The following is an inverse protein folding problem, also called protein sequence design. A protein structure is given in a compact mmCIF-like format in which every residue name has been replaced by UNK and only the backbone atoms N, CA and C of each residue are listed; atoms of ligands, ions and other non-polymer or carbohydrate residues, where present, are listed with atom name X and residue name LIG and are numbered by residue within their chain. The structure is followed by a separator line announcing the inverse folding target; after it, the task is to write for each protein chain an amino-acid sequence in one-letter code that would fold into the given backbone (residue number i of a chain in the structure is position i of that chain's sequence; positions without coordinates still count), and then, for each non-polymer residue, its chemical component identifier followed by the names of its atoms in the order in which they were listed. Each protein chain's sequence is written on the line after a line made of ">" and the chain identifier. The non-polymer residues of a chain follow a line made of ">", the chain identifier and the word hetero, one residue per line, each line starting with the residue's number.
data_IF_187145875601
#
_entry.id   IF_187145875601
#
_cell.length_a   1.000
_cell.length_b   1.000
_cell.length_c   1.000
_cell.angle_alpha   90.00
_cell.angle_beta   90.00
_cell.angle_gamma   90.00
#
_symmetry.space_group_name_H-M   'P 1'
#
loop_
_entity.id
_entity.type
_entity.pdbx_description
1 polymer ?
#
# COMPACT_ATOMS: atom_id res chain seq x y z
N UNK A 1 3.54 27.59 15.71
CA UNK A 1 2.88 27.42 13.73
C UNK A 1 3.83 25.95 13.16
N UNK A 2 2.47 25.64 12.35
CA UNK A 2 2.80 24.53 11.29
C UNK A 2 3.54 25.10 10.25
N UNK A 3 4.13 24.72 9.89
CA UNK A 3 5.15 25.06 8.37
C UNK A 3 4.82 24.41 7.12
N UNK A 4 3.28 24.03 7.45
CA UNK A 4 2.42 22.71 6.38
C UNK A 4 1.32 23.25 7.06
N UNK A 5 -0.03 23.15 5.46
CA UNK A 5 -1.09 23.24 6.01
C UNK A 5 -1.86 21.67 4.96
N UNK A 6 -3.09 21.01 5.91
CA UNK A 6 -3.10 19.81 5.40
C UNK A 6 -4.84 19.74 4.95
N UNK A 7 -5.06 19.49 3.88
CA UNK A 7 -6.19 19.02 3.78
C UNK A 7 -6.63 17.45 3.28
N UNK A 8 -7.77 17.70 3.80
CA UNK A 8 -7.93 15.45 3.62
C UNK A 8 -9.36 15.80 2.06
N UNK A 9 -9.46 14.57 1.48
CA UNK A 9 -9.72 14.19 0.48
C UNK A 9 -9.50 12.49 -0.22
N UNK A 10 -10.03 12.32 -1.04
CA UNK A 10 -9.83 10.78 -1.47
C UNK A 10 -8.85 11.26 -2.75
N UNK A 11 -8.21 10.54 -3.18
CA UNK A 11 -7.21 10.56 -4.07
C UNK A 11 -7.51 11.29 -5.53
N UNK A 12 -8.67 11.11 -6.25
CA UNK A 12 -8.95 12.00 -7.61
C UNK A 12 -9.04 13.52 -6.95
N UNK A 13 -9.31 13.98 -5.53
CA UNK A 13 -10.02 15.23 -4.86
C UNK A 13 -8.75 15.87 -5.10
N UNK A 14 -7.76 15.37 -4.56
CA UNK A 14 -6.59 15.80 -3.55
C UNK A 14 -5.53 15.72 -5.08
N UNK A 15 -5.56 15.42 -6.01
CA UNK A 15 -4.71 15.64 -7.27
C UNK A 15 -5.42 16.44 -7.84
N UNK A 16 -6.72 16.71 -7.99
CA UNK A 16 -7.14 17.67 -8.70
C UNK A 16 -6.95 19.15 -7.54
N UNK A 17 -6.72 19.35 -6.88
CA UNK A 17 -6.54 20.36 -6.38
C UNK A 17 -5.03 20.84 -6.26
N UNK A 18 -4.29 19.79 -6.57
CA UNK A 18 -3.05 20.26 -6.97
C UNK A 18 -2.73 20.92 -8.71
N UNK A 19 -3.70 20.46 -9.49
CA UNK A 19 -3.63 20.38 -10.69
C UNK A 19 -4.51 21.97 -11.10
N UNK A 20 -5.29 22.87 -10.32
CA UNK A 20 -5.73 23.55 -9.90
C UNK A 20 -4.46 25.13 -9.17
N UNK A 21 -3.88 24.48 -8.54
CA UNK A 21 -3.22 25.61 -7.56
C UNK A 21 -3.64 25.59 -6.51
N UNK A 22 -4.39 24.82 -5.93
CA UNK A 22 -5.52 24.70 -4.72
C UNK A 22 -4.25 24.37 -3.57
N UNK A 23 -3.39 23.24 -4.19
CA UNK A 23 -2.72 22.59 -2.93
C UNK A 23 -1.03 22.41 -3.70
N UNK A 24 -0.06 22.69 -2.95
CA UNK A 24 1.25 22.61 -3.87
C UNK A 24 1.86 20.82 -3.64
N UNK A 25 0.78 19.96 -3.25
CA UNK A 25 1.45 18.51 -3.29
C UNK A 25 0.35 17.68 -2.38
N UNK A 26 0.11 16.61 -3.50
CA UNK A 26 -0.94 15.61 -2.81
C UNK A 26 -0.27 14.15 -2.68
N UNK A 27 -0.83 13.28 -1.75
CA UNK A 27 -0.27 12.24 -1.66
C UNK A 27 -0.62 11.29 -2.89
N UNK A 28 -0.26 10.67 -3.72
CA UNK A 28 -0.71 9.42 -4.56
C UNK A 28 -0.26 8.13 -4.55
N UNK A 29 -0.95 6.54 -4.56
CA UNK A 29 -0.62 5.66 -4.43
C UNK A 29 -0.11 4.84 -5.88
N UNK A 30 0.12 3.83 -6.31
CA UNK A 30 0.15 3.31 -7.30
C UNK A 30 -1.18 2.13 -7.06
N UNK A 31 -1.66 2.06 -8.73
CA UNK A 31 -0.87 2.28 -9.78
C UNK A 31 -1.04 4.01 -10.41
N UNK A 32 -2.17 4.95 -9.96
CA UNK A 32 -2.32 6.11 -10.52
C UNK A 32 -0.87 7.15 -9.99
N UNK A 33 0.04 6.35 -9.50
CA UNK A 33 1.25 7.77 -9.56
C UNK A 33 1.78 7.42 -10.86
N UNK A 34 1.80 6.21 -11.03
CA UNK A 34 2.44 6.21 -12.22
C UNK A 34 1.90 6.79 -13.61
N UNK A 35 0.79 6.71 -13.70
CA UNK A 35 0.15 7.91 -14.85
C UNK A 35 0.13 9.17 -14.13
N UNK A 36 0.56 9.54 -13.38
CA UNK A 36 0.61 11.10 -13.22
C UNK A 36 2.25 11.54 -13.31
N UNK A 37 3.52 10.80 -13.09
CA UNK A 37 4.44 10.55 -13.22
C UNK A 37 4.88 10.46 -14.42
N UNK A 38 4.23 9.88 -15.22
CA UNK A 38 4.76 9.54 -17.08
C UNK A 38 4.03 10.11 -17.49
N UNK A 39 2.95 11.70 -17.10
CA UNK A 39 2.45 12.39 -17.67
C UNK A 39 3.24 13.98 -17.87
N UNK A 40 4.37 13.95 -17.12
CA UNK A 40 5.72 14.86 -17.30
C UNK A 40 5.03 16.09 -16.42
N UNK A 41 4.00 15.92 -16.03
CA UNK A 41 3.25 17.21 -15.64
C UNK A 41 3.47 17.22 -14.29
N UNK A 42 3.51 16.39 -13.12
CA UNK A 42 3.91 16.05 -12.00
C UNK A 42 5.38 15.21 -12.12
N UNK A 43 6.17 15.60 -10.56
CA UNK A 43 7.26 14.42 -9.86
C UNK A 43 7.05 14.41 -9.03
N UNK A 44 7.72 13.22 -8.87
CA UNK A 44 7.50 12.68 -7.40
C UNK A 44 8.74 13.40 -6.34
N UNK A 45 8.15 13.80 -5.78
CA UNK A 45 9.24 14.59 -4.50
C UNK A 45 9.35 13.39 -3.42
N UNK A 46 8.81 12.42 -2.95
CA UNK A 46 9.00 11.74 -1.76
C UNK A 46 8.64 10.50 -2.14
N UNK A 47 9.11 9.14 -2.07
CA UNK A 47 8.53 8.00 -2.02
C UNK A 47 8.53 7.56 -0.28
N UNK A 48 6.93 7.61 0.05
CA UNK A 48 7.06 7.21 1.63
C UNK A 48 7.09 6.15 2.14
N UNK A 49 6.97 5.30 0.94
CA UNK A 49 6.99 3.79 1.15
C UNK A 49 8.89 3.06 1.36
N UNK A 50 9.21 3.84 0.47
CA UNK A 50 10.84 3.63 0.58
C UNK A 50 11.75 4.84 2.16
N UNK A 51 11.08 5.92 2.26
CA UNK A 51 11.39 6.83 3.42
C UNK A 51 10.94 5.52 4.74
N UNK A 52 10.31 5.33 4.84
CA UNK A 52 9.46 4.37 5.71
C UNK A 52 10.73 2.96 6.22
N UNK A 53 10.65 2.76 5.10
CA UNK A 53 11.57 1.09 5.00
C UNK A 53 13.15 1.23 5.37
N UNK A 54 13.42 2.59 4.99
CA UNK A 54 14.25 2.95 5.78
C UNK A 54 14.74 2.99 6.93
N UNK A 55 13.53 4.15 7.51
CA UNK A 55 13.76 4.20 8.89
C UNK A 55 13.46 3.13 10.05
N UNK A 56 12.28 2.48 9.34
CA UNK A 56 12.28 1.11 9.98
C UNK A 56 12.85 -0.33 9.73
N UNK A 57 14.26 -0.17 9.30
CA UNK A 57 14.63 -0.88 9.57
C UNK A 57 14.29 -2.16 8.19
N UNK A 58 13.88 -1.84 7.26
CA UNK A 58 13.50 -2.52 5.99
C UNK A 58 11.57 -2.99 6.26
N UNK A 59 10.98 -2.62 7.02
CA UNK A 59 9.74 -3.23 6.99
C UNK A 59 8.96 -2.35 5.91
N UNK A 60 8.10 -3.39 5.55
CA UNK A 60 7.40 -2.44 4.23
C UNK A 60 5.45 -2.00 4.85
N UNK A 61 5.69 -0.71 4.40
CA UNK A 61 4.48 0.29 5.20
C UNK A 61 3.06 -0.25 5.43
N UNK A 62 2.58 -0.23 6.27
CA UNK A 62 1.56 -0.81 6.34
C UNK A 62 0.13 -0.47 6.73
N UNK A 63 -0.05 -0.04 5.63
CA UNK A 63 -1.45 0.86 5.46
C UNK A 63 -2.73 0.32 5.19
N UNK A 64 -2.57 -1.15 4.22
CA UNK A 64 -3.59 -2.01 3.90
C UNK A 64 -3.14 -3.23 4.65
N UNK A 65 -4.48 -3.68 5.27
CA UNK A 65 -4.59 -4.93 6.49
C UNK A 65 -6.29 -5.58 5.38
N UNK A 66 -5.62 -7.00 6.10
CA UNK A 66 -7.07 -7.53 5.85
C UNK A 66 -8.33 -7.49 6.91
N UNK A 67 -9.31 -6.81 7.23
CA UNK A 67 -10.07 -7.28 7.93
C UNK A 67 -11.32 -7.90 7.86
N UNK A 68 -11.65 -9.00 8.53
CA UNK A 68 -12.77 -10.07 8.95
C UNK A 68 -14.09 -9.55 9.95
N UNK A 69 -14.93 -9.72 9.87
CA UNK A 69 -16.04 -9.97 11.18
C UNK A 69 -15.45 -10.77 11.99
N UNK A 70 -15.20 -11.08 13.02
CA UNK A 70 -14.82 -11.74 14.64
C UNK A 70 -15.39 -13.18 14.41
N UNK A 71 -16.60 -13.08 14.06
CA UNK A 71 -17.52 -14.52 13.95
C UNK A 71 -17.20 -15.21 12.53
N UNK A 72 -16.89 -14.51 11.71
CA UNK A 72 -16.30 -14.84 10.77
C UNK A 72 -15.32 -15.45 10.65
N UNK A 73 -14.25 -15.26 11.31
CA UNK A 73 -13.10 -15.70 11.70
C UNK A 73 -13.02 -16.89 12.42
N UNK A 74 -13.74 -16.69 13.73
CA UNK A 74 -13.39 -17.67 14.70
C UNK A 74 -14.04 -19.20 13.98
N UNK A 75 -15.02 -18.90 12.82
CA UNK A 75 -15.48 -19.67 12.22
C UNK A 75 -14.51 -20.76 11.39
N UNK A 76 -13.82 -19.79 10.70
CA UNK A 76 -13.01 -20.39 9.56
C UNK A 76 -11.84 -19.75 9.56
N UNK A 77 -10.63 -20.20 10.94
CA UNK A 77 -9.39 -19.72 11.04
C UNK A 77 -8.68 -20.58 9.74
N UNK A 78 -8.75 -21.51 9.64
CA UNK A 78 -8.27 -22.01 8.63
C UNK A 78 -7.86 -21.81 7.24
N UNK A 79 -9.23 -21.32 6.52
CA UNK A 79 -9.28 -20.52 5.52
C UNK A 79 -8.95 -19.06 5.57
N UNK A 80 -8.74 -18.24 6.77
CA UNK A 80 -8.07 -17.37 7.25
C UNK A 80 -6.62 -17.39 6.89
N UNK A 81 -5.95 -18.14 7.24
CA UNK A 81 -4.43 -18.84 7.05
C UNK A 81 -4.24 -18.60 5.50
N UNK A 82 -5.32 -19.49 4.96
CA UNK A 82 -4.76 -19.99 3.55
C UNK A 82 -4.91 -18.75 2.19
N UNK A 83 -6.03 -17.55 2.96
CA UNK A 83 -6.10 -16.26 2.53
C UNK A 83 -4.90 -15.71 2.38
N UNK A 84 -4.54 -15.72 3.75
CA UNK A 84 -2.99 -14.59 4.02
C UNK A 84 -1.97 -15.25 3.17
N UNK A 85 -1.70 -16.68 3.73
CA UNK A 85 -0.46 -17.74 3.46
C UNK A 85 -0.39 -17.23 1.42
N UNK A 86 -1.63 -16.84 0.96
CA UNK A 86 -1.69 -16.94 -0.61
C UNK A 86 -1.07 -15.38 -0.93
N UNK A 87 -1.79 -14.65 0.00
CA UNK A 87 -1.32 -13.09 -0.84
C UNK A 87 -0.25 -12.59 -0.10
N UNK A 88 0.69 -13.29 0.46
CA UNK A 88 1.99 -13.38 1.09
C UNK A 88 3.06 -14.16 0.04
N UNK A 89 2.25 -15.05 -0.44
CA UNK A 89 3.25 -15.74 -2.16
C UNK A 89 3.02 -15.03 -3.27
N UNK A 90 1.64 -14.46 -3.46
CA UNK A 90 1.47 -13.70 -4.45
C UNK A 90 2.56 -12.26 -4.39
N UNK A 91 2.65 -11.64 -3.48
CA UNK A 91 3.55 -10.87 -2.91
C UNK A 91 5.04 -11.01 -3.40
N UNK A 92 5.32 -12.65 -2.42
CA UNK A 92 7.04 -12.86 -3.29
C UNK A 92 7.12 -13.13 -4.32
N UNK A 93 6.02 -13.50 -4.98
CA UNK A 93 6.25 -13.68 -6.51
C UNK A 93 6.05 -12.66 -7.40
N UNK A 94 5.39 -11.53 -6.84
CA UNK A 94 5.60 -9.96 -8.04
C UNK A 94 6.64 -9.34 -8.04
N UNK A 95 7.12 -9.87 -6.47
CA UNK A 95 8.64 -9.19 -5.92
C UNK A 95 9.54 -9.97 -6.87
N UNK A 96 9.81 -11.31 -7.35
CA UNK A 96 10.78 -11.95 -7.50
C UNK A 96 10.93 -11.55 -8.91
N UNK A 97 9.53 -11.69 -9.40
CA UNK A 97 9.33 -11.13 -10.76
C UNK A 97 7.87 -10.11 -11.48
N UNK A 98 9.09 -8.75 -11.16
CA UNK A 98 7.97 -7.34 -11.59
C UNK A 98 7.08 -7.45 -12.84
N UNK A 99 7.93 -8.12 -14.19
CA UNK A 99 7.42 -8.28 -15.37
C UNK A 99 5.82 -8.73 -15.40
N UNK A 100 5.49 -9.64 -14.55
CA UNK A 100 4.17 -10.11 -14.56
C UNK A 100 2.95 -9.33 -14.21
N UNK A 101 3.43 -8.04 -13.76
CA UNK A 101 3.01 -7.10 -14.35
C UNK A 101 2.27 -6.15 -15.55
N UNK A 102 3.32 -6.31 -16.83
CA UNK A 102 2.89 -6.45 -17.65
C UNK A 102 2.16 -7.08 -18.14
N UNK A 103 1.92 -8.46 -17.83
CA UNK A 103 1.22 -9.76 -18.32
C UNK A 103 -0.73 -9.32 -17.89
N UNK A 104 -0.54 -8.40 -17.05
CA UNK A 104 -2.41 -8.01 -17.08
C UNK A 104 -2.77 -7.32 -17.59
N UNK A 105 -2.69 -7.43 -19.02
CA UNK A 105 -3.14 -6.72 -20.29
C UNK A 105 -4.42 -6.18 -20.16
N UNK A 106 -5.57 -7.02 -19.64
CA UNK A 106 -6.79 -6.67 -19.61
C UNK A 106 -7.25 -5.28 -18.47
N UNK A 107 -6.45 -5.77 -17.66
CA UNK A 107 -6.41 -4.38 -16.26
C UNK A 107 -5.95 -3.29 -16.75
N UNK A 108 -4.25 -3.41 -17.28
CA UNK A 108 -3.64 -1.97 -17.66
C UNK A 108 -4.45 -1.42 -18.76
N UNK A 109 -5.22 -2.53 -20.04
CA UNK A 109 -6.21 -1.55 -21.06
C UNK A 109 -7.30 -0.60 -20.28
N UNK A 110 -7.79 -1.55 -19.61
CA UNK A 110 -8.93 -1.23 -19.29
C UNK A 110 -8.90 0.69 -17.86
N UNK A 111 -7.90 0.45 -17.70
CA UNK A 111 -7.28 1.51 -17.05
C UNK A 111 -6.55 2.39 -17.45
N UNK A 112 -6.23 2.01 -18.80
CA UNK A 112 -5.08 3.06 -19.60
C UNK A 112 -4.15 3.09 -18.96
N UNK A 113 -3.49 2.20 -18.72
CA UNK A 113 -1.95 2.06 -17.68
C UNK A 113 -1.26 1.53 -18.58
N UNK A 114 -1.55 1.56 -19.60
CA UNK A 114 -0.80 0.25 -20.93
C UNK A 114 0.25 1.10 -21.89
N UNK A 115 0.80 2.21 -21.42
CA UNK A 115 2.03 2.86 -22.20
C UNK A 115 3.42 2.34 -21.63
N UNK A 116 4.40 2.03 -22.52
CA UNK A 116 5.51 1.66 -21.64
C UNK A 116 6.28 2.66 -20.60
N UNK A 117 6.02 3.90 -20.21
CA UNK A 117 6.56 5.03 -19.40
C UNK A 117 5.75 4.52 -18.20
N UNK A 118 4.53 4.38 -18.34
CA UNK A 118 3.07 3.83 -17.07
C UNK A 118 3.73 2.34 -16.67
N UNK A 119 4.12 1.11 -17.26
CA UNK A 119 4.28 -0.26 -17.13
C UNK A 119 5.48 -0.06 -16.28
N UNK A 120 6.69 1.03 -16.94
CA UNK A 120 7.96 0.41 -16.40
C UNK A 120 7.77 1.23 -14.73
N UNK A 121 7.01 2.06 -14.62
CA UNK A 121 7.00 2.88 -13.47
C UNK A 121 6.04 1.65 -12.24
N UNK A 122 4.97 1.05 -12.73
CA UNK A 122 4.43 0.34 -12.28
C UNK A 122 5.74 -1.07 -11.78
N UNK A 123 6.00 -1.55 -12.87
CA UNK A 123 7.43 -3.02 -12.38
C UNK A 123 8.17 -2.55 -11.59
N UNK A 124 8.35 -0.67 -11.94
CA UNK A 124 9.65 -0.71 -10.39
C UNK A 124 9.53 0.11 -9.32
N UNK A 125 7.79 -0.01 -8.86
CA UNK A 125 7.27 0.34 -7.69
C UNK A 125 6.52 -0.49 -7.35
N UNK A 126 5.56 -1.07 -7.71
CA UNK A 126 4.25 -1.60 -7.10
C UNK A 126 4.89 -2.54 -6.29
N UNK A 127 5.37 -3.82 -6.87
CA UNK A 127 6.11 -4.79 -5.68
C UNK A 127 6.44 -4.08 -4.70
N UNK A 128 7.32 -3.32 -4.39
CA UNK A 128 7.54 -3.05 -3.28
C UNK A 128 6.56 -2.86 -2.21
N UNK A 129 5.21 -2.56 -2.39
CA UNK A 129 4.30 -2.12 -1.80
C UNK A 129 3.26 -3.73 -1.52
N UNK A 130 3.56 -3.99 -1.94
CA UNK A 130 2.95 -5.97 -1.45
C UNK A 130 3.54 -6.33 -0.53
N UNK A 131 2.42 -6.99 0.29
CA UNK A 131 3.02 -7.22 1.57
C UNK A 131 3.98 -9.18 1.51
N UNK A 132 5.17 -9.18 1.68
CA UNK A 132 5.63 -10.36 1.80
C UNK A 132 5.94 -11.29 2.68
N UNK A 133 5.44 -10.65 4.02
CA UNK A 133 5.69 -11.42 5.21
C UNK A 133 4.78 -11.05 5.69
N UNK A 134 4.16 -11.49 7.08
CA UNK A 134 3.58 -11.23 8.14
C UNK A 134 4.46 -10.87 9.69
N UNK A 135 4.66 -10.27 10.26
CA UNK A 135 5.62 -10.08 11.09
C UNK A 135 5.12 -9.42 12.42
N UNK A 136 5.61 -9.56 13.19
CA UNK A 136 4.97 -8.95 14.84
C UNK A 136 5.22 -7.35 14.92
N UNK A 137 6.21 -6.96 14.14
CA UNK A 137 6.64 -5.69 14.46
C UNK A 137 6.11 -4.90 13.71
N UNK A 138 4.89 -5.07 12.19
CA UNK A 138 4.34 -4.10 11.60
C UNK A 138 2.98 -4.28 12.31
N UNK A 139 2.21 -4.31 13.83
CA UNK A 139 1.33 -4.53 14.36
C UNK A 139 1.22 -3.85 15.51
N UNK A 140 2.47 -2.97 15.64
CA UNK A 140 3.14 -2.60 16.72
C UNK A 140 1.94 -0.87 17.14
N UNK A 141 1.61 -0.47 18.46
CA UNK A 141 1.10 1.02 18.42
C UNK A 141 2.53 1.93 18.47
N UNK A 142 3.08 1.46 18.77
CA UNK A 142 4.62 2.76 18.96
C UNK A 142 4.67 3.62 17.73
N UNK A 143 4.34 2.87 16.38
CA UNK A 143 3.81 4.30 14.97
C UNK A 143 3.06 5.47 15.32
N UNK A 144 2.41 5.59 16.97
CA UNK A 144 1.57 6.39 17.07
C UNK A 144 0.68 6.75 15.59
N UNK A 145 0.57 5.99 14.70
CA UNK A 145 -1.22 6.32 13.82
C UNK A 145 -2.62 6.05 14.63
N UNK A 146 -2.30 5.09 15.99
CA UNK A 146 -3.56 4.54 16.21
C UNK A 146 -4.01 5.16 17.98
N UNK A 147 -4.96 6.06 18.36
CA UNK A 147 -4.69 6.62 19.62
C UNK A 147 -4.48 5.61 20.69
N UNK A 148 -3.81 6.31 21.50
CA UNK A 148 -2.90 5.06 22.31
C UNK A 148 -4.47 4.45 23.64
N UNK A 149 -5.46 4.95 23.44
CA UNK A 149 -6.67 4.03 24.43
C UNK A 149 -7.09 3.46 23.31
N UNK A 150 -7.13 3.29 21.80
CA UNK A 150 -7.21 1.98 20.90
C UNK A 150 -7.32 1.08 21.74
N UNK A 151 -7.48 -0.02 22.08
CA UNK A 151 -7.20 -1.39 22.11
C UNK A 151 -6.75 -2.44 21.00
N UNK A 152 -5.53 -2.25 20.74
CA UNK A 152 -5.68 -2.95 18.97
C UNK A 152 -5.36 -4.56 19.04
N UNK A 153 -4.81 -4.46 20.12
CA UNK A 153 -4.67 -6.21 20.40
C UNK A 153 -6.02 -7.06 20.59
N UNK A 154 -7.39 -6.44 20.76
CA UNK A 154 -8.67 -6.98 20.24
C UNK A 154 -9.09 -7.46 18.66
N UNK A 155 -8.16 -6.37 17.82
CA UNK A 155 -8.75 -6.55 16.59
C UNK A 155 -7.31 -6.81 15.70
N UNK A 156 -6.60 -7.55 16.33
CA UNK A 156 -5.57 -8.00 15.45
C UNK A 156 -5.15 -9.18 15.73
N UNK A 157 -5.04 -9.97 14.87
CA UNK A 157 -4.59 -11.43 14.94
C UNK A 157 -3.28 -11.17 14.60
N UNK A 158 -2.32 -12.23 15.64
CA UNK A 158 -0.82 -12.41 15.64
C UNK A 158 -0.70 -13.56 14.23
N UNK A 159 0.49 -13.41 13.74
CA UNK A 159 0.99 -14.88 12.95
C UNK A 159 0.47 -16.20 13.80
N UNK A 160 1.36 -15.69 15.27
CA UNK A 160 1.26 -17.02 15.69
C UNK A 160 0.14 -17.73 16.35
N UNK A 161 -1.47 -17.11 16.04
CA UNK A 161 -2.72 -17.00 15.94
C UNK A 161 -3.55 -17.94 15.35
N UNK A 162 -2.94 -16.94 14.01
CA UNK A 162 -3.02 -17.79 12.51
C UNK A 162 -2.05 -19.04 12.10
N UNK A 163 -1.17 -19.26 12.98
CA UNK A 163 -0.15 -21.08 12.95
C UNK A 163 0.41 -20.19 11.69
N UNK A 164 1.43 -19.27 11.18
CA UNK A 164 2.13 -18.96 10.79
C UNK A 164 3.36 -18.97 11.16
#
# INVERSE_FOLDING_TARGET
>A
EKDVSVSFGNIPQTIAAVEKGEADAAMAAYPVAASLIASGKFKSAAALGDIWSEKEGGLVLPFVVIAANRDWYERNKDTAKKVVETILDAGRFIQERPSVISELADYLNKYNLNTPPIIALLEANSPKQLPNNYGEKEMTKELGFIPSNFPIEDYVVKPSELGL
#
